data_IF_795001063900
#
_entry.id   IF_795001063900
#
_cell.length_a   1.000
_cell.length_b   1.000
_cell.length_c   1.000
_cell.angle_alpha   90.00
_cell.angle_beta   90.00
_cell.angle_gamma   90.00
#
_symmetry.space_group_name_H-M   'P 1'
#
loop_
_entity.id
_entity.type
_entity.pdbx_description
1 polymer ?
#
# COMPACT_ATOMS: atom_id res chain seq x y z
N UNK A 1 7.20 -38.66 14.66
CA UNK A 1 6.32 -37.85 13.41
C UNK A 1 7.00 -36.77 14.21
N UNK A 2 7.85 -36.03 13.65
CA UNK A 2 8.33 -34.59 14.26
C UNK A 2 7.50 -33.20 13.27
N UNK A 3 6.66 -32.26 14.05
CA UNK A 3 6.04 -31.38 13.58
C UNK A 3 7.36 -30.08 13.52
N UNK A 4 7.62 -30.35 12.50
CA UNK A 4 8.34 -29.00 11.41
C UNK A 4 8.08 -27.77 12.33
N UNK A 5 8.12 -27.20 12.93
CA UNK A 5 7.88 -25.54 13.15
C UNK A 5 8.20 -25.04 12.15
N UNK A 6 7.50 -24.73 11.84
CA UNK A 6 7.66 -23.69 10.29
C UNK A 6 8.21 -22.17 10.78
N UNK A 7 9.66 -22.07 10.92
CA UNK A 7 9.89 -20.99 11.37
C UNK A 7 9.50 -19.82 10.82
N UNK A 8 8.38 -19.00 11.25
CA UNK A 8 8.19 -17.79 10.74
C UNK A 8 8.67 -16.50 11.03
N UNK A 9 9.28 -15.95 10.23
CA UNK A 9 10.48 -14.87 10.69
C UNK A 9 9.37 -13.64 10.03
N UNK A 10 9.20 -12.61 11.15
CA UNK A 10 8.85 -11.26 10.84
C UNK A 10 9.63 -10.52 11.01
N UNK A 11 9.72 -9.37 10.17
CA UNK A 11 10.25 -7.95 10.70
C UNK A 11 9.32 -6.73 11.50
N UNK A 12 9.69 -6.45 12.69
CA UNK A 12 8.74 -5.08 12.97
C UNK A 12 9.45 -4.16 12.22
N UNK A 13 8.03 -3.32 11.90
CA UNK A 13 8.39 -1.70 11.01
C UNK A 13 8.06 -0.79 11.75
N UNK A 14 8.93 -0.05 12.33
CA UNK A 14 8.63 0.81 13.04
C UNK A 14 8.33 2.45 12.58
N UNK A 15 8.01 3.29 12.83
CA UNK A 15 7.86 4.55 12.00
C UNK A 15 8.97 5.08 11.62
N UNK A 16 10.63 4.89 12.41
CA UNK A 16 11.80 5.44 11.65
C UNK A 16 12.45 4.23 11.08
N UNK A 17 11.64 3.36 10.86
CA UNK A 17 12.35 1.46 9.85
C UNK A 17 11.87 2.32 8.72
N UNK A 18 12.83 2.25 7.74
CA UNK A 18 12.65 2.76 6.47
C UNK A 18 12.96 1.48 5.59
N UNK A 19 11.95 1.00 4.61
CA UNK A 19 12.30 -0.03 3.59
C UNK A 19 12.94 0.79 2.11
N UNK A 20 13.80 0.26 2.02
CA UNK A 20 14.38 -0.04 0.46
C UNK A 20 13.49 -0.50 -0.64
N UNK A 21 13.45 -0.25 -1.42
CA UNK A 21 12.87 -0.35 -2.93
C UNK A 21 12.67 -2.51 -3.07
N UNK A 22 13.47 -3.28 -2.78
CA UNK A 22 13.76 -4.60 -2.90
C UNK A 22 12.98 -5.15 -0.99
N UNK A 23 13.08 -4.29 -0.35
CA UNK A 23 12.53 -4.93 1.34
C UNK A 23 10.87 -4.76 0.83
N UNK A 24 10.31 -3.44 -0.14
CA UNK A 24 9.06 -3.34 0.15
C UNK A 24 8.82 -3.77 -1.64
N UNK A 25 9.05 -4.20 -2.43
CA UNK A 25 8.68 -5.04 -3.34
C UNK A 25 8.62 -6.56 -2.66
N UNK A 26 9.43 -7.32 -2.00
CA UNK A 26 9.46 -8.52 -1.61
C UNK A 26 8.16 -8.64 -0.42
N UNK A 27 8.05 -7.17 -0.04
CA UNK A 27 7.11 -7.33 1.02
C UNK A 27 5.28 -6.98 0.35
N UNK A 28 5.34 -6.95 -0.67
CA UNK A 28 4.41 -6.98 -1.50
C UNK A 28 4.16 -8.48 -2.29
N UNK A 29 5.16 -9.32 -2.46
CA UNK A 29 5.14 -10.56 -3.45
C UNK A 29 5.74 -9.93 -4.81
N UNK A 30 5.88 -8.98 -5.08
CA UNK A 30 6.51 -8.35 -6.31
C UNK A 30 7.89 -7.63 -6.82
N UNK A 31 8.34 -7.42 -7.94
CA UNK A 31 9.11 -6.89 -8.65
C UNK A 31 9.70 -5.51 -8.03
N UNK A 32 10.63 -4.98 -7.87
CA UNK A 32 11.59 -3.63 -7.39
C UNK A 32 10.86 -2.59 -8.94
N UNK A 33 10.18 -3.06 -10.34
CA UNK A 33 9.80 -2.61 -11.14
C UNK A 33 8.86 -2.05 -11.21
N UNK A 34 7.99 -2.61 -10.46
CA UNK A 34 6.28 -2.46 -9.95
C UNK A 34 6.18 -1.10 -9.11
N UNK A 35 7.13 -1.40 -8.14
CA UNK A 35 7.61 -0.37 -6.79
C UNK A 35 8.05 1.17 -7.73
N UNK A 36 8.32 1.01 -8.65
CA UNK A 36 9.17 2.33 -9.67
C UNK A 36 7.84 2.81 -10.52
N UNK A 37 6.95 2.09 -10.80
CA UNK A 37 5.79 2.37 -11.55
C UNK A 37 4.83 3.32 -10.73
N UNK A 38 4.50 2.40 -9.47
CA UNK A 38 3.93 3.08 -8.59
C UNK A 38 4.47 4.38 -7.72
N UNK A 39 6.04 4.63 -7.66
CA UNK A 39 6.08 6.23 -7.10
C UNK A 39 6.31 7.26 -8.76
N UNK A 40 6.01 6.26 -9.56
CA UNK A 40 5.95 7.16 -11.30
C UNK A 40 4.79 7.95 -11.21
N UNK A 41 3.33 6.96 -10.99
CA UNK A 41 2.00 7.94 -10.94
C UNK A 41 1.97 8.10 -9.62
N UNK A 42 3.07 8.55 -8.34
CA UNK A 42 2.58 9.38 -7.32
C UNK A 42 1.80 8.26 -5.88
N UNK A 43 1.78 7.35 -6.19
CA UNK A 43 0.61 6.44 -4.65
C UNK A 43 1.52 6.27 -4.18
N UNK A 44 3.55 6.23 -4.41
CA UNK A 44 4.30 5.93 -2.92
C UNK A 44 5.17 7.41 -3.65
N UNK A 45 5.71 7.68 -2.20
CA UNK A 45 6.58 8.87 -1.85
C UNK A 45 7.74 8.49 -1.13
N UNK A 46 8.98 7.82 -2.19
CA UNK A 46 10.01 7.98 -1.31
C UNK A 46 11.01 8.85 -0.65
N UNK A 47 11.52 8.57 0.87
CA UNK A 47 12.65 9.86 0.65
C UNK A 47 13.92 9.18 -0.18
N UNK A 48 14.51 10.15 -0.69
CA UNK A 48 15.48 10.10 -1.20
C UNK A 48 15.25 10.37 -2.82
N UNK A 49 16.36 10.69 -3.50
CA UNK A 49 16.53 11.49 -4.67
C UNK A 49 16.56 10.11 -5.89
N UNK A 50 17.40 9.55 -5.77
CA UNK A 50 17.72 8.29 -6.75
C UNK A 50 17.15 7.30 -5.75
N UNK A 51 16.77 5.96 -6.75
CA UNK A 51 16.01 4.81 -6.79
C UNK A 51 16.49 3.88 -5.88
N UNK A 52 17.81 3.92 -5.89
CA UNK A 52 19.02 2.99 -5.27
C UNK A 52 19.20 3.89 -3.07
N UNK A 53 18.20 5.06 -3.41
CA UNK A 53 18.53 5.08 -2.38
C UNK A 53 16.82 5.34 -1.77
N UNK A 54 16.23 5.37 -2.20
CA UNK A 54 14.59 4.97 -2.04
C UNK A 54 14.91 4.04 -0.48
N UNK A 55 13.53 5.33 0.67
CA UNK A 55 13.43 4.87 1.66
C UNK A 55 11.72 5.07 1.70
N UNK A 56 11.17 3.87 2.00
CA UNK A 56 10.02 3.48 2.46
C UNK A 56 9.08 3.52 4.00
N UNK A 57 8.03 3.57 4.55
CA UNK A 57 7.88 3.67 5.61
C UNK A 57 7.02 2.53 5.36
N UNK A 58 6.16 2.40 7.01
CA UNK A 58 5.40 1.55 7.01
C UNK A 58 3.88 1.66 6.10
N UNK A 59 3.35 3.44 5.76
CA UNK A 59 2.48 3.66 5.08
C UNK A 59 2.62 3.60 3.86
N UNK A 60 3.92 3.22 2.97
CA UNK A 60 4.15 3.10 1.84
C UNK A 60 3.90 1.44 1.44
N UNK A 61 4.21 0.77 2.41
CA UNK A 61 3.84 -0.60 2.59
C UNK A 61 1.78 -0.98 2.33
N UNK A 62 1.69 -0.59 3.62
CA UNK A 62 0.14 -0.52 3.07
C UNK A 62 -0.53 -0.09 2.16
N UNK A 63 -0.16 1.00 1.33
CA UNK A 63 -0.35 1.36 -0.07
C UNK A 63 -0.47 0.39 -0.55
N UNK A 64 0.79 0.35 -1.32
CA UNK A 64 0.93 -0.92 -2.29
C UNK A 64 0.42 -2.09 -2.00
N UNK A 65 0.41 -2.61 -1.13
CA UNK A 65 -0.60 -3.72 -0.37
C UNK A 65 -2.32 -3.73 -0.97
N UNK A 66 -2.90 -2.26 -0.69
CA UNK A 66 -3.91 -2.01 -1.47
C UNK A 66 -3.97 -1.70 -2.66
N UNK A 67 -2.74 -1.34 -3.39
CA UNK A 67 -2.98 -1.28 -5.14
C UNK A 67 -2.58 -2.53 -5.76
N UNK A 68 -1.65 -3.55 -4.79
CA UNK A 68 -1.43 -4.88 -5.41
C UNK A 68 -3.19 -5.76 -5.07
N UNK A 69 -4.30 -5.60 -4.35
CA UNK A 69 -5.06 -5.96 -4.27
C UNK A 69 -5.92 -5.10 -4.71
N UNK A 70 -6.09 -3.77 -5.69
CA UNK A 70 -7.10 -3.93 -6.39
C UNK A 70 -6.68 -4.26 -7.56
N UNK A 71 -5.59 -4.21 -8.10
CA UNK A 71 -5.16 -4.63 -9.71
C UNK A 71 -5.12 -5.74 -10.11
N UNK A 72 -5.24 -6.68 -8.82
CA UNK A 72 -5.55 -8.56 -8.46
C UNK A 72 -7.22 -8.14 -8.69
N UNK A 73 -7.94 -7.44 -7.97
CA UNK A 73 -8.99 -7.61 -7.42
C UNK A 73 -10.62 -7.34 -9.10
N UNK A 74 -9.64 -6.39 -9.69
CA UNK A 74 -10.37 -5.98 -11.21
C UNK A 74 -9.27 -5.26 -12.13
N UNK A 75 -8.50 -6.37 -12.24
CA UNK A 75 -7.55 -7.05 -13.25
C UNK A 75 -6.85 -4.79 -13.67
N UNK A 76 -7.38 -4.12 -13.38
CA UNK A 76 -6.80 -2.42 -13.20
C UNK A 76 -5.57 -2.42 -13.18
N UNK A 77 -5.17 -1.43 -14.42
CA UNK A 77 -3.66 -0.68 -14.89
C UNK A 77 -3.15 -0.18 -13.40
N UNK A 78 -1.72 0.49 -13.09
CA UNK A 78 -1.30 1.00 -12.17
C UNK A 78 -2.01 2.49 -11.96
N UNK A 79 -2.52 3.53 -12.90
CA UNK A 79 -2.96 4.77 -12.83
C UNK A 79 -4.42 4.68 -12.66
N UNK A 80 -5.29 3.47 -13.28
CA UNK A 80 -6.44 3.41 -13.21
C UNK A 80 -6.66 3.08 -11.34
N UNK A 81 -5.86 1.99 -10.96
CA UNK A 81 -6.17 2.11 -9.26
C UNK A 81 -5.75 3.14 -8.52
N UNK A 82 -4.55 4.51 -8.83
CA UNK A 82 -4.81 5.67 -8.63
C UNK A 82 -5.75 6.50 -8.61
N UNK A 83 -6.75 6.64 -9.35
CA UNK A 83 -8.18 7.04 -9.39
C UNK A 83 -8.69 6.39 -8.56
N UNK A 84 -8.92 4.57 -8.16
CA UNK A 84 -9.56 4.41 -8.08
C UNK A 84 -9.46 4.55 -6.00
N UNK A 85 -8.48 4.75 -5.88
CA UNK A 85 -7.97 4.71 -4.35
C UNK A 85 -8.45 6.05 -4.19
N UNK A 86 -8.33 7.32 -4.91
CA UNK A 86 -8.97 8.45 -4.49
C UNK A 86 -10.33 8.96 -4.55
N UNK A 87 -10.95 7.92 -5.13
CA UNK A 87 -12.75 7.68 -5.31
C UNK A 87 -12.58 6.84 -3.74
N UNK A 88 -11.54 5.91 -3.59
CA UNK A 88 -12.66 5.34 -2.04
C UNK A 88 -11.87 6.07 -0.78
N UNK A 89 -11.11 6.68 -1.09
CA UNK A 89 -10.89 8.14 0.12
C UNK A 89 -12.10 9.18 0.14
N UNK A 90 -12.22 9.79 -1.03
CA UNK A 90 -13.46 10.31 -0.89
C UNK A 90 -15.31 10.07 -0.53
N UNK A 91 -15.09 8.70 -0.88
CA UNK A 91 -16.21 7.73 -0.69
C UNK A 91 -16.01 7.56 1.29
N UNK A 92 -14.78 7.45 1.71
CA UNK A 92 -14.78 7.17 3.05
C UNK A 92 -15.19 9.01 4.05
N UNK A 93 -14.51 9.92 3.35
CA UNK A 93 -14.18 11.15 3.53
C UNK A 93 -16.16 11.91 3.40
N UNK A 94 -17.38 11.42 2.45
CA UNK A 94 -18.39 11.71 2.42
C UNK A 94 -19.21 10.72 3.55
N UNK A 95 -18.93 9.74 3.79
CA UNK A 95 -19.54 8.75 4.78
C UNK A 95 -19.30 9.36 6.04
N UNK A 96 -17.85 10.33 6.26
CA UNK A 96 -17.45 10.60 7.39
C UNK A 96 -18.20 11.80 7.85
N UNK A 97 -18.52 12.81 6.64
CA UNK A 97 -19.46 13.71 6.86
C UNK A 97 -20.99 13.20 7.28
N UNK A 98 -21.58 12.45 6.59
CA UNK A 98 -23.29 12.21 6.88
C UNK A 98 -23.11 11.35 8.36
N UNK A 99 -22.21 10.62 9.02
CA UNK A 99 -22.30 10.07 9.95
C UNK A 99 -22.00 11.81 10.90
N UNK A 100 -21.45 12.33 10.95
CA UNK A 100 -20.90 13.56 11.66
C UNK A 100 -22.35 14.97 11.35
N UNK A 101 -23.21 14.86 10.27
CA UNK A 101 -24.67 15.05 10.25
C UNK A 101 -25.94 14.44 10.98
N UNK A 102 -25.59 12.95 11.19
CA UNK A 102 -26.63 12.06 11.87
C UNK A 102 -27.56 11.52 10.68
N UNK A 103 -27.19 11.51 9.66
CA UNK A 103 -27.48 11.23 8.31
C UNK A 103 -27.20 9.49 8.44
N UNK A 104 -27.49 8.49 8.99
CA UNK A 104 -26.55 7.40 8.68
C UNK A 104 -27.83 6.49 7.34
N UNK A 105 -27.31 5.73 6.69
CA UNK A 105 -27.93 5.57 6.00
C UNK A 105 -28.41 3.70 5.98
N UNK A 106 -28.28 3.47 7.20
CA UNK A 106 -28.43 2.43 7.84
C UNK A 106 -29.32 2.79 9.50
N UNK A 107 -30.75 2.98 9.31
CA UNK A 107 -31.71 3.12 10.30
C UNK A 107 -33.40 2.34 9.51
#
# INVERSE_FOLDING_TARGET
MDREQELLTGSVIGDEAVLSIEELARACGAEAQWIIELVAVGLLEPQGTETSRWRFRAADLICARRVARLQRDFGASTEAVAVMLDLLTEIERLRACLKRAGLDADA
#
